data_IF_322279235787
#
_entry.id   IF_322279235787
#
_cell.length_a   1.000
_cell.length_b   1.000
_cell.length_c   1.000
_cell.angle_alpha   90.00
_cell.angle_beta   90.00
_cell.angle_gamma   90.00
#
_symmetry.space_group_name_H-M   'P 1'
#
loop_
_entity.id
_entity.type
_entity.pdbx_description
1 polymer ?
#
# COMPACT_ATOMS: atom_id res chain seq x y z
N UNK A 1 10.17 -11.56 11.01
CA UNK A 1 10.69 -12.29 12.23
C UNK A 1 11.86 -12.04 12.48
N UNK A 2 13.33 -11.46 12.18
CA UNK A 2 14.35 -10.87 13.10
C UNK A 2 14.07 -9.59 14.00
N UNK A 3 13.34 -8.76 13.49
CA UNK A 3 12.84 -7.73 14.63
C UNK A 3 12.27 -8.11 15.88
N UNK A 4 11.36 -9.41 15.77
CA UNK A 4 10.43 -9.84 16.99
C UNK A 4 11.56 -10.75 17.64
N UNK A 5 12.68 -11.25 17.48
CA UNK A 5 13.71 -11.81 18.10
C UNK A 5 14.65 -11.10 18.38
N UNK A 6 15.33 -9.91 18.10
CA UNK A 6 16.54 -9.48 18.60
C UNK A 6 15.86 -7.96 19.44
N UNK A 7 14.41 -7.35 19.29
CA UNK A 7 13.76 -6.28 19.70
C UNK A 7 12.51 -6.31 20.24
N UNK A 8 12.29 -7.40 21.31
CA UNK A 8 11.15 -8.01 21.64
C UNK A 8 10.08 -7.04 22.54
N UNK A 9 11.06 -5.97 23.13
CA UNK A 9 10.30 -4.92 24.05
C UNK A 9 9.90 -3.96 23.24
N UNK A 10 10.30 -3.40 22.00
CA UNK A 10 10.44 -3.07 21.04
C UNK A 10 8.79 -3.26 20.50
N UNK A 11 9.04 -4.47 19.69
CA UNK A 11 7.95 -4.89 18.73
C UNK A 11 6.67 -4.92 19.48
N UNK A 12 6.38 -5.23 20.84
CA UNK A 12 4.92 -5.45 20.86
C UNK A 12 4.20 -4.52 21.33
N UNK A 13 5.17 -3.27 21.51
CA UNK A 13 4.36 -1.49 21.87
C UNK A 13 4.03 -1.02 20.29
N UNK A 14 4.81 -1.64 19.45
CA UNK A 14 4.51 -1.14 18.03
C UNK A 14 4.02 -1.99 17.35
N UNK A 15 3.51 -2.70 17.56
CA UNK A 15 2.24 -3.90 17.49
C UNK A 15 0.60 -3.24 17.80
N UNK A 16 0.82 -3.07 18.98
CA UNK A 16 -0.01 -2.71 19.87
C UNK A 16 -0.69 -0.73 19.57
N UNK A 17 0.30 -0.41 19.12
CA UNK A 17 0.02 1.02 18.45
C UNK A 17 -0.67 1.22 16.84
N UNK A 18 -0.60 -0.30 15.70
CA UNK A 18 -1.69 -0.70 14.94
C UNK A 18 -2.95 -0.79 14.98
N UNK A 19 -3.03 -1.66 16.54
CA UNK A 19 -4.62 -1.71 16.89
C UNK A 19 -5.34 -0.34 16.98
N UNK A 20 -4.77 0.66 17.22
CA UNK A 20 -4.81 1.66 17.67
C UNK A 20 -5.87 2.83 16.80
N UNK A 21 -5.55 2.60 15.82
CA UNK A 21 -5.84 3.11 14.50
C UNK A 21 -6.97 2.87 14.24
N UNK A 22 -8.03 3.30 14.04
CA UNK A 22 -9.61 3.66 13.69
C UNK A 22 -10.11 4.49 12.59
N UNK A 23 -10.94 4.11 11.79
CA UNK A 23 -11.14 4.36 10.78
C UNK A 23 -11.62 6.59 10.36
N UNK A 24 -11.64 6.94 11.76
CA UNK A 24 -11.99 8.17 12.31
C UNK A 24 -10.88 8.72 12.65
N UNK A 25 -9.22 7.79 12.61
CA UNK A 25 -8.07 8.34 13.38
C UNK A 25 -7.65 9.70 11.79
N UNK A 26 -7.05 10.52 12.52
CA UNK A 26 -6.74 11.82 10.90
C UNK A 26 -5.40 10.90 10.49
N UNK A 27 -5.67 11.24 9.02
CA UNK A 27 -5.14 10.24 8.12
C UNK A 27 -3.10 10.49 8.08
N UNK A 28 -2.80 11.64 8.99
CA UNK A 28 -1.39 12.01 8.71
C UNK A 28 -0.99 11.12 10.02
N UNK A 29 -1.80 11.44 10.83
CA UNK A 29 -1.66 10.48 12.34
C UNK A 29 -1.83 8.76 11.52
N UNK A 30 -2.76 8.46 11.36
CA UNK A 30 -2.47 6.85 10.44
C UNK A 30 -0.96 6.96 9.84
N UNK A 31 -0.56 7.38 8.78
CA UNK A 31 0.37 7.43 8.21
C UNK A 31 1.76 6.94 8.83
N UNK A 32 1.96 8.35 9.87
CA UNK A 32 3.18 8.38 10.87
C UNK A 32 3.05 6.97 11.86
N UNK A 33 2.11 6.80 12.21
CA UNK A 33 1.63 5.05 12.56
C UNK A 33 2.42 3.75 11.65
N UNK A 34 2.18 4.02 10.49
CA UNK A 34 2.41 2.96 9.43
C UNK A 34 3.87 3.35 9.27
N UNK A 35 4.41 4.40 8.90
CA UNK A 35 5.75 4.89 8.82
C UNK A 35 6.60 3.57 9.92
N UNK A 36 6.23 4.05 11.06
CA UNK A 36 6.84 2.86 12.20
C UNK A 36 6.88 1.61 12.27
N UNK A 37 5.57 1.12 11.85
CA UNK A 37 5.10 -0.20 11.96
C UNK A 37 5.92 -0.80 10.51
N UNK A 38 5.62 -0.54 9.34
CA UNK A 38 6.63 -0.85 8.41
C UNK A 38 7.40 -1.00 8.35
N UNK A 39 8.62 0.11 9.34
CA UNK A 39 9.85 0.01 9.21
C UNK A 39 10.10 -1.25 9.91
N UNK A 40 9.50 -1.61 11.21
CA UNK A 40 9.53 -2.83 11.76
C UNK A 40 9.17 -4.05 10.83
N UNK A 41 8.74 -3.78 9.64
CA UNK A 41 8.47 -4.99 8.86
C UNK A 41 7.06 -5.54 9.86
N UNK A 42 6.02 -4.72 10.21
CA UNK A 42 4.78 -4.91 10.18
C UNK A 42 3.36 -4.80 8.94
N UNK A 43 2.83 -5.69 8.40
CA UNK A 43 2.28 -5.54 7.37
C UNK A 43 1.12 -3.95 7.28
N UNK A 44 1.14 -3.02 6.67
CA UNK A 44 0.17 -2.04 6.94
C UNK A 44 -1.24 -2.23 5.73
N UNK A 45 -2.05 -1.87 6.07
CA UNK A 45 -3.28 -1.71 5.14
C UNK A 45 -3.11 -0.52 4.22
N UNK A 46 -2.09 0.55 4.35
CA UNK A 46 -1.57 1.96 3.05
C UNK A 46 0.13 1.87 3.55
N UNK A 47 0.68 1.86 2.70
CA UNK A 47 2.08 1.67 2.11
C UNK A 47 2.51 3.18 2.58
N UNK A 48 2.68 3.82 3.27
CA UNK A 48 4.09 5.30 3.56
C UNK A 48 4.23 5.47 2.80
N UNK A 49 5.48 4.57 2.37
CA UNK A 49 6.75 4.68 1.97
C UNK A 49 6.08 5.24 0.02
N UNK A 50 5.42 4.26 -0.36
CA UNK A 50 4.84 4.38 -1.38
C UNK A 50 3.46 5.67 -1.88
N UNK A 51 3.00 5.77 -0.49
CA UNK A 51 2.18 7.36 -0.65
C UNK A 51 2.80 8.43 -0.86
N UNK A 52 4.40 8.40 -0.22
CA UNK A 52 5.23 9.53 -0.40
C UNK A 52 5.87 9.84 -1.67
N UNK A 53 6.18 8.57 -2.52
CA UNK A 53 6.78 8.77 -3.77
C UNK A 53 5.74 8.85 -4.93
N UNK A 54 4.20 8.75 -4.76
CA UNK A 54 3.43 9.21 -5.63
C UNK A 54 2.56 10.70 -4.89
N UNK A 55 2.88 11.10 -3.94
CA UNK A 55 2.50 12.26 -3.60
C UNK A 55 3.79 13.46 -4.35
N UNK A 56 4.52 12.87 -4.77
CA UNK A 56 6.11 13.68 -5.30
C UNK A 56 6.31 13.36 -6.55
N UNK A 57 5.18 12.43 -7.01
CA UNK A 57 5.27 12.81 -8.74
C UNK A 57 4.00 13.35 -9.28
N UNK A 58 3.53 14.14 -8.75
CA UNK A 58 2.46 14.53 -9.19
C UNK A 58 2.89 15.52 -10.14
N UNK A 59 1.76 15.54 -11.57
CA UNK A 59 2.27 16.29 -12.47
C UNK A 59 1.94 18.21 -12.33
N UNK A 60 3.48 19.13 -12.76
CA UNK A 60 3.37 20.17 -12.55
C UNK A 60 1.98 21.11 -13.01
N UNK A 61 1.07 21.66 -12.50
CA UNK A 61 0.07 22.15 -13.06
C UNK A 61 -1.25 21.32 -13.10
N UNK A 62 -1.49 20.21 -12.36
CA UNK A 62 -2.93 19.72 -12.57
C UNK A 62 -3.34 20.08 -10.96
N UNK A 63 -4.78 20.45 -11.26
CA UNK A 63 -5.48 20.05 -9.93
C UNK A 63 -6.19 18.78 -9.34
N UNK A 64 -6.20 19.17 -7.90
CA UNK A 64 -6.45 17.89 -7.22
C UNK A 64 -7.41 16.81 -7.52
N UNK A 65 -8.23 17.18 -8.39
CA UNK A 65 -9.70 17.02 -8.91
C UNK A 65 -9.09 16.37 -10.45
N UNK A 66 -8.53 16.95 -10.66
CA UNK A 66 -7.99 15.68 -12.16
C UNK A 66 -7.05 14.58 -12.17
N UNK A 67 -6.12 14.80 -10.77
CA UNK A 67 -5.33 13.95 -10.30
C UNK A 67 -6.35 12.52 -9.66
N UNK A 68 -7.07 13.07 -9.01
CA UNK A 68 -8.09 12.31 -8.42
C UNK A 68 -9.12 11.44 -9.50
N UNK A 69 -9.30 12.07 -10.98
CA UNK A 69 -10.07 11.29 -11.86
C UNK A 69 -9.15 10.38 -12.90
N UNK A 70 -7.87 10.72 -12.77
CA UNK A 70 -6.93 9.98 -13.88
C UNK A 70 -6.85 9.02 -12.91
N UNK A 71 -6.56 9.08 -11.37
CA UNK A 71 -6.47 7.74 -10.50
C UNK A 71 -7.58 6.90 -10.71
N UNK A 72 -9.41 7.14 -10.45
CA UNK A 72 -10.22 6.78 -10.86
C UNK A 72 -9.88 6.19 -12.36
N UNK A 73 -10.09 6.61 -13.29
CA UNK A 73 -9.97 5.93 -14.33
C UNK A 73 -8.31 4.95 -14.63
N UNK A 74 -7.70 5.37 -14.22
CA UNK A 74 -6.70 4.27 -14.23
C UNK A 74 -6.93 2.92 -13.59
N UNK A 75 -7.80 2.51 -12.47
CA UNK A 75 -8.69 1.31 -11.93
C UNK A 75 -9.75 1.12 -12.70
N UNK A 76 -10.24 1.68 -13.80
CA UNK A 76 -11.39 1.50 -14.58
C UNK A 76 -10.82 0.82 -15.97
N UNK A 77 -9.68 1.30 -16.23
CA UNK A 77 -8.45 0.91 -17.29
C UNK A 77 -8.08 -0.82 -17.11
N UNK A 78 -7.45 -0.26 -15.88
CA UNK A 78 -6.82 -1.75 -15.40
C UNK A 78 -7.76 -3.05 -15.78
N UNK A 79 -9.14 -2.42 -15.01
CA UNK A 79 -10.66 -3.78 -14.71
C UNK A 79 -10.30 -3.91 -16.12
N UNK A 80 -10.91 -3.01 -17.14
CA UNK A 80 -11.15 -3.61 -18.61
C UNK A 80 -9.99 -4.07 -19.08
N UNK A 81 -9.13 -4.05 -19.10
CA UNK A 81 -7.63 -4.63 -19.98
C UNK A 81 -7.56 -6.15 -19.34
N UNK A 82 -8.39 -6.52 -18.28
CA UNK A 82 -7.47 -7.90 -17.21
C UNK A 82 -8.00 -8.71 -18.34
N UNK A 83 -9.14 -8.88 -19.37
CA UNK A 83 -9.38 -10.19 -20.21
C UNK A 83 -8.81 -10.64 -21.55
N UNK A 84 -7.44 -9.30 -21.52
CA UNK A 84 -6.53 -9.18 -22.36
C UNK A 84 -5.61 -10.68 -22.28
N UNK A 85 -5.56 -10.59 -20.67
CA UNK A 85 -4.45 -11.66 -20.20
C UNK A 85 -4.52 -13.28 -21.03
N UNK A 86 -6.15 -13.36 -20.41
CA UNK A 86 -6.99 -14.47 -21.31
C UNK A 86 -5.93 -15.15 -22.82
N UNK A 87 -5.47 -13.79 -23.34
CA UNK A 87 -4.88 -14.34 -24.72
C UNK A 87 -3.49 -14.75 -24.61
N UNK A 88 -3.07 -14.38 -23.32
CA UNK A 88 -1.82 -14.21 -23.42
C UNK A 88 -1.30 -16.30 -23.13
N UNK A 89 -0.54 -16.61 -23.87
CA UNK A 89 0.15 -17.79 -23.96
C UNK A 89 1.06 -17.87 -22.50
N UNK A 90 1.55 -16.46 -21.98
CA UNK A 90 2.09 -16.38 -20.60
C UNK A 90 1.69 -16.45 -19.54
N UNK A 91 0.68 -15.89 -19.70
CA UNK A 91 -0.63 -15.77 -18.87
C UNK A 91 -1.57 -17.28 -17.82
N UNK A 92 -0.28 -18.05 -17.78
CA UNK A 92 -1.19 -19.79 -17.36
C UNK A 92 -0.44 -19.91 -15.90
N UNK A 93 -1.52 -19.86 -15.22
CA UNK A 93 -0.81 -20.32 -13.17
C UNK A 93 -0.44 -21.09 -13.40
N UNK A 94 0.36 -20.93 -12.71
CA UNK A 94 1.65 -22.52 -12.49
C UNK A 94 1.52 -22.79 -10.72
N UNK A 95 0.81 -24.22 -10.74
CA UNK A 95 0.30 -24.39 -9.13
C UNK A 95 2.25 -24.44 -8.41
N UNK A 96 3.16 -24.61 -9.26
CA UNK A 96 4.61 -24.84 -8.24
C UNK A 96 5.12 -23.45 -7.78
N UNK A 97 4.39 -22.34 -8.94
CA UNK A 97 4.78 -20.87 -8.63
C UNK A 97 3.91 -20.31 -7.55
N UNK A 98 2.77 -20.89 -7.24
CA UNK A 98 1.45 -20.42 -6.70
C UNK A 98 1.09 -18.90 -7.39
N UNK A 99 1.06 -18.75 -8.77
CA UNK A 99 0.56 -17.78 -10.08
C UNK A 99 0.79 -17.80 -11.05
#
# INVERSE_FOLDING_TARGET
QVFSHHCPFLMGPIECLTDVVTPDTDIQVTLSIFELASAAGIPCEVDPALVNVLAGSKTDGSSPEEDYKVACLLLVFVAVSLPLLASDPASVYNTEMDG
#
